data_IF_873635418771
#
_entry.id   IF_873635418771
#
_cell.length_a   1.000
_cell.length_b   1.000
_cell.length_c   1.000
_cell.angle_alpha   90.00
_cell.angle_beta   90.00
_cell.angle_gamma   90.00
#
_symmetry.space_group_name_H-M   'P 1'
#
loop_
_entity.id
_entity.type
_entity.pdbx_description
1 polymer ?
#
# COMPACT_ATOMS: atom_id res chain seq x y z
N UNK A 1 -4.71 5.87 -5.08
CA UNK A 1 -4.63 6.91 -4.16
C UNK A 1 -3.18 7.00 -2.95
N UNK A 2 -2.42 7.51 -3.57
CA UNK A 2 -1.10 7.50 -2.57
C UNK A 2 -1.53 7.62 -1.30
N UNK A 3 -1.48 6.83 -0.80
CA UNK A 3 -1.81 7.02 1.04
C UNK A 3 -1.20 8.35 1.56
N UNK A 4 -1.14 9.37 1.63
CA UNK A 4 -0.37 10.41 2.13
C UNK A 4 0.10 9.93 3.49
N UNK A 5 1.35 10.24 3.90
CA UNK A 5 2.12 9.47 5.27
C UNK A 5 0.93 9.91 6.35
N UNK A 6 0.07 11.14 6.39
CA UNK A 6 -0.28 11.47 7.23
C UNK A 6 -2.28 11.46 7.20
N UNK A 7 -2.50 11.24 8.53
CA UNK A 7 -3.77 11.08 8.66
C UNK A 7 -4.41 12.67 9.48
N UNK A 8 -5.52 13.90 8.63
CA UNK A 8 -5.71 14.44 9.17
C UNK A 8 -7.15 15.08 9.64
N UNK A 9 -7.21 15.36 10.87
CA UNK A 9 -8.80 15.70 11.47
C UNK A 9 -8.90 16.73 11.92
N UNK A 10 -9.87 16.83 11.76
CA UNK A 10 -10.51 18.10 12.21
C UNK A 10 -12.00 18.07 13.55
N UNK A 11 -12.25 18.49 14.78
CA UNK A 11 -13.29 18.15 15.09
C UNK A 11 -14.04 19.16 15.20
N UNK A 12 -15.24 19.01 15.12
CA UNK A 12 -16.66 20.06 14.81
C UNK A 12 -17.39 20.02 16.07
N UNK A 13 -17.51 21.22 16.46
CA UNK A 13 -18.66 20.87 17.70
C UNK A 13 -19.76 21.22 17.30
N UNK A 14 -20.70 20.73 17.39
CA UNK A 14 -22.10 21.38 17.00
C UNK A 14 -23.45 21.26 18.12
N UNK A 15 -23.32 22.77 18.60
CA UNK A 15 -24.44 22.85 19.81
C UNK A 15 -24.13 24.23 19.86
N UNK A 16 -24.76 25.06 21.28
CA UNK A 16 -24.81 26.45 21.53
C UNK A 16 -23.35 26.34 22.40
N UNK A 17 -23.19 25.43 23.38
CA UNK A 17 -21.91 25.51 24.02
C UNK A 17 -20.97 25.57 23.35
N UNK A 18 -20.49 24.99 22.14
CA UNK A 18 -19.29 25.10 21.46
C UNK A 18 -18.31 25.86 21.63
N UNK A 19 -19.01 27.61 22.13
CA UNK A 19 -18.01 28.70 22.34
C UNK A 19 -16.96 28.49 23.94
N UNK A 20 -17.47 27.29 24.30
CA UNK A 20 -16.99 27.75 25.72
C UNK A 20 -15.42 26.38 25.90
N UNK A 21 -15.36 25.70 24.71
CA UNK A 21 -13.97 24.55 25.14
C UNK A 21 -12.91 25.29 25.07
N UNK A 22 -12.03 25.35 26.04
CA UNK A 22 -11.17 25.14 26.41
C UNK A 22 -10.21 25.02 25.64
N UNK A 23 -10.01 23.74 25.97
CA UNK A 23 -8.59 22.94 24.96
C UNK A 23 -9.46 21.45 24.15
N UNK A 24 -8.56 20.99 23.20
CA UNK A 24 -8.67 19.82 22.70
C UNK A 24 -7.59 19.17 22.88
N UNK A 25 -7.62 17.68 23.26
CA UNK A 25 -6.48 16.99 23.60
C UNK A 25 -6.87 15.72 23.02
N UNK A 26 -5.62 15.38 22.10
CA UNK A 26 -5.63 14.17 20.85
C UNK A 26 -5.15 12.70 21.80
N UNK A 27 -5.79 11.50 21.28
CA UNK A 27 -4.71 10.09 21.59
C UNK A 27 -5.23 9.31 20.76
N UNK A 28 -4.12 8.25 20.25
CA UNK A 28 -4.05 7.35 19.62
C UNK A 28 -3.95 6.46 20.06
N UNK A 29 -5.21 5.00 19.68
CA UNK A 29 -4.86 3.81 20.48
C UNK A 29 -4.89 3.32 19.61
N UNK A 30 -4.05 1.76 19.58
CA UNK A 30 -4.17 0.29 19.15
C UNK A 30 -5.56 -0.22 20.02
N UNK A 31 -6.22 -0.97 18.72
CA UNK A 31 -6.97 -1.88 19.35
C UNK A 31 -6.44 -3.19 18.73
N UNK A 32 -5.84 -4.38 19.45
CA UNK A 32 -5.46 -5.42 18.83
C UNK A 32 -6.41 -6.59 19.28
N UNK A 33 -7.11 -7.72 18.35
CA UNK A 33 -7.65 -8.53 18.57
C UNK A 33 -7.18 -9.56 18.60
N UNK A 34 -7.05 -10.59 19.57
CA UNK A 34 -6.93 -12.00 19.52
C UNK A 34 -8.01 -12.87 19.89
N UNK A 35 -8.58 -14.19 19.78
CA UNK A 35 -9.30 -14.80 19.37
C UNK A 35 -10.05 -14.73 21.03
N UNK A 36 -9.64 -14.51 21.68
CA UNK A 36 -10.47 -14.45 23.14
C UNK A 36 -10.35 -12.86 23.54
N UNK A 37 -9.46 -12.48 23.45
CA UNK A 37 -9.49 -10.89 24.11
C UNK A 37 -9.13 -9.77 23.53
N UNK A 38 -9.59 -8.49 24.03
CA UNK A 38 -9.29 -7.32 23.27
C UNK A 38 -8.26 -6.38 24.16
N UNK A 39 -7.18 -6.18 23.67
CA UNK A 39 -6.34 -5.04 23.88
C UNK A 39 -6.16 -3.80 23.84
N UNK A 40 -6.26 -2.65 24.38
CA UNK A 40 -5.79 -1.57 24.34
C UNK A 40 -4.85 -1.06 24.73
N UNK A 41 -4.06 -0.18 23.39
CA UNK A 41 -2.78 0.28 23.99
C UNK A 41 -2.41 1.95 23.15
N UNK A 42 -2.03 2.61 24.13
CA UNK A 42 -1.36 3.99 23.45
C UNK A 42 -0.52 3.99 22.28
N UNK A 43 -0.40 4.13 21.24
CA UNK A 43 0.74 4.43 20.25
C UNK A 43 1.32 5.44 20.65
N UNK A 44 2.55 5.27 21.04
CA UNK A 44 4.00 5.88 21.20
C UNK A 44 4.79 6.02 20.25
N UNK A 45 4.45 5.45 19.17
CA UNK A 45 5.52 5.61 17.49
C UNK A 45 5.55 6.80 16.93
N UNK A 46 4.01 7.30 16.75
CA UNK A 46 3.75 8.47 15.84
C UNK A 46 3.77 9.91 16.34
N UNK A 47 3.90 10.78 15.46
CA UNK A 47 4.01 11.94 15.80
C UNK A 47 2.40 12.89 15.78
N UNK A 48 1.89 13.45 17.10
CA UNK A 48 0.56 13.58 16.81
C UNK A 48 0.51 14.81 17.08
N UNK A 49 0.77 15.53 15.93
CA UNK A 49 0.81 17.68 16.01
C UNK A 49 -0.77 18.16 15.87
N UNK A 50 -0.93 18.99 17.37
CA UNK A 50 -2.20 20.00 17.00
C UNK A 50 -1.93 21.35 16.77
N UNK A 51 -3.16 21.56 16.06
CA UNK A 51 -3.07 22.47 15.20
C UNK A 51 -4.35 23.91 15.90
N UNK A 52 -4.39 24.75 15.31
CA UNK A 52 -5.51 25.45 15.96
C UNK A 52 -6.30 25.46 17.59
N UNK A 53 -5.80 25.53 18.48
CA UNK A 53 -5.87 25.48 19.98
C UNK A 53 -6.62 23.85 20.35
N UNK A 54 -5.92 23.11 19.40
CA UNK A 54 -6.28 21.89 19.51
C UNK A 54 -7.32 21.30 18.63
N UNK A 55 -8.21 22.02 18.03
CA UNK A 55 -9.22 21.36 16.96
C UNK A 55 -8.68 20.47 15.84
N UNK A 56 -7.38 20.62 15.02
CA UNK A 56 -7.11 20.40 13.91
C UNK A 56 -5.50 19.15 14.67
N UNK A 57 -5.87 17.91 14.30
CA UNK A 57 -4.68 17.74 14.67
C UNK A 57 -4.32 16.48 13.10
N UNK A 58 -2.78 16.17 13.00
CA UNK A 58 -2.35 15.40 11.59
C UNK A 58 -1.48 14.59 12.60
N UNK A 59 -1.73 13.42 12.44
CA UNK A 59 -1.39 12.12 12.83
C UNK A 59 -0.50 11.80 11.50
N UNK A 60 1.12 11.93 11.84
CA UNK A 60 1.97 11.67 11.08
C UNK A 60 2.91 10.23 11.13
N UNK A 61 2.97 9.25 9.95
CA UNK A 61 4.01 8.27 9.97
C UNK A 61 3.05 7.43 10.15
N UNK A 62 1.73 7.15 9.85
CA UNK A 62 0.87 6.49 10.27
C UNK A 62 1.00 5.02 9.16
N UNK A 63 1.90 4.81 8.26
CA UNK A 63 2.70 3.94 7.90
C UNK A 63 3.24 3.33 8.96
N UNK A 64 4.04 3.81 9.83
CA UNK A 64 4.84 2.88 10.79
C UNK A 64 4.38 2.47 11.86
N UNK A 65 2.96 2.61 11.31
CA UNK A 65 1.51 1.73 12.80
C UNK A 65 1.70 0.24 12.35
N UNK A 66 2.15 0.01 10.85
CA UNK A 66 2.40 -1.28 10.16
C UNK A 66 3.00 -2.23 11.19
N UNK A 67 2.43 -3.20 11.74
CA UNK A 67 2.98 -4.52 12.18
C UNK A 67 3.25 -5.56 11.45
N UNK A 68 4.65 -5.53 11.00
CA UNK A 68 4.56 -6.86 9.85
C UNK A 68 4.57 -8.23 10.50
N UNK A 69 3.81 -8.64 11.66
CA UNK A 69 3.62 -9.80 11.96
C UNK A 69 1.71 -9.86 12.62
N UNK A 70 1.14 -8.44 12.01
CA UNK A 70 -0.33 -8.58 11.78
C UNK A 70 -0.90 -7.81 10.52
N UNK A 71 -1.67 -8.82 9.62
CA UNK A 71 -1.66 -7.79 8.30
C UNK A 71 -3.00 -6.55 8.58
N UNK A 72 -3.82 -6.90 9.62
CA UNK A 72 -4.59 -6.12 9.53
C UNK A 72 -4.77 -4.86 11.17
N UNK A 73 -4.72 -4.25 11.39
CA UNK A 73 -4.75 -3.23 12.93
C UNK A 73 -5.51 -2.62 13.34
N UNK A 74 -6.32 -2.67 14.02
CA UNK A 74 -7.42 -1.51 14.82
C UNK A 74 -6.89 -0.06 15.06
N UNK A 75 -7.73 0.99 14.36
CA UNK A 75 -6.91 2.15 15.63
C UNK A 75 -8.21 3.30 15.47
N UNK A 76 -7.96 3.80 16.76
CA UNK A 76 -8.87 4.49 17.34
C UNK A 76 -8.26 5.83 17.88
N UNK A 77 -8.82 7.24 17.05
CA UNK A 77 -8.25 8.58 17.22
C UNK A 77 -9.69 8.88 18.42
N UNK A 78 -9.05 9.42 19.60
CA UNK A 78 -9.98 9.81 19.98
C UNK A 78 -9.34 11.53 20.69
N UNK A 79 -10.44 12.26 20.51
CA UNK A 79 -10.36 13.68 20.94
C UNK A 79 -11.13 13.68 22.37
N UNK A 80 -10.50 14.38 23.06
CA UNK A 80 -11.57 15.08 24.85
C UNK A 80 -11.69 16.63 24.71
N UNK A 81 -12.87 16.92 24.43
CA UNK A 81 -12.90 18.56 24.57
C UNK A 81 -13.22 18.62 26.16
N UNK A 82 -12.35 19.94 26.70
CA UNK A 82 -12.53 19.85 28.05
C UNK A 82 -13.31 21.53 28.22
N UNK A 83 -14.38 21.78 28.94
CA UNK A 83 -14.92 23.03 29.24
C UNK A 83 -14.91 23.57 30.57
N UNK A 84 -14.99 24.07 31.01
CA UNK A 84 -15.35 24.50 32.45
C UNK A 84 -16.08 23.75 33.33
N UNK A 85 -15.10 23.63 34.64
CA UNK A 85 -15.82 22.73 35.69
C UNK A 85 -15.69 21.94 35.42
N UNK A 86 -14.50 20.86 35.24
CA UNK A 86 -14.40 19.77 34.69
C UNK A 86 -14.95 18.92 33.97
N UNK A 87 -15.76 19.42 33.41
CA UNK A 87 -16.82 18.53 32.09
C UNK A 87 -16.20 18.32 31.05
N UNK A 88 -15.57 16.60 30.34
CA UNK A 88 -14.86 16.32 29.37
C UNK A 88 -15.90 15.53 28.72
N UNK A 89 -16.00 16.05 26.89
CA UNK A 89 -16.75 15.04 26.51
C UNK A 89 -15.50 14.50 25.38
N UNK A 90 -15.93 13.28 24.88
CA UNK A 90 -15.29 12.61 23.79
C UNK A 90 -16.19 12.25 22.53
N UNK A 91 -14.79 12.36 21.47
CA UNK A 91 -15.15 11.66 20.60
C UNK A 91 -14.33 11.18 19.84
N UNK A 92 -15.10 9.63 19.18
CA UNK A 92 -13.62 8.67 18.90
C UNK A 92 -14.27 8.75 17.01
N UNK A 93 -12.98 8.46 16.17
CA UNK A 93 -12.74 7.90 14.96
C UNK A 93 -12.06 6.92 15.02
N UNK A 94 -12.58 5.36 14.78
CA UNK A 94 -11.80 4.51 14.73
C UNK A 94 -11.81 4.02 13.10
N UNK A 95 -10.19 3.63 12.61
CA UNK A 95 -9.84 3.20 11.45
C UNK A 95 -8.95 1.97 11.30
N UNK A 96 -8.63 1.75 10.06
CA UNK A 96 -7.70 0.57 9.82
C UNK A 96 -6.80 0.90 9.04
N UNK A 97 -5.34 0.63 9.00
CA UNK A 97 -4.32 0.73 8.67
C UNK A 97 -4.08 -0.58 7.67
N UNK A 98 -4.51 -0.82 6.45
CA UNK A 98 -4.35 -1.98 5.72
C UNK A 98 -2.87 -1.78 5.23
N UNK A 99 -2.26 -3.57 5.70
CA UNK A 99 -1.00 -3.72 4.59
C UNK A 99 -1.17 -4.34 3.47
N UNK A 100 -0.04 -3.96 2.41
CA UNK A 100 -0.25 -4.70 1.25
C UNK A 100 -0.15 -6.28 0.98
N UNK A 101 -0.23 -6.96 0.20
CA UNK A 101 -0.20 -7.91 -0.12
C UNK A 101 1.25 -8.92 0.41
N UNK A 102 1.28 -10.00 1.06
CA UNK A 102 2.76 -10.33 1.36
C UNK A 102 3.15 -11.89 0.78
N UNK A 103 4.24 -12.64 1.01
CA UNK A 103 4.50 -13.69 0.90
C UNK A 103 3.99 -14.37 1.95
N UNK A 104 3.50 -15.72 1.89
CA UNK A 104 3.23 -16.38 3.11
C UNK A 104 4.55 -17.05 3.78
N UNK A 105 5.45 -16.64 3.14
CA UNK A 105 7.07 -17.26 2.87
C UNK A 105 7.99 -16.14 2.49
N UNK A 106 9.28 -16.33 2.59
CA UNK A 106 10.02 -15.58 1.87
C UNK A 106 10.56 -15.85 0.44
N UNK A 107 9.56 -17.13 0.21
CA UNK A 107 8.99 -17.62 -1.33
C UNK A 107 8.74 -17.04 -2.06
N UNK A 108 7.26 -15.81 -1.37
CA UNK A 108 6.66 -15.09 -2.55
C UNK A 108 7.38 -14.21 -3.40
N UNK A 109 7.02 -14.51 -4.84
CA UNK A 109 7.83 -13.73 -5.77
C UNK A 109 6.90 -14.16 -6.89
N UNK A 110 7.65 -13.13 -8.15
CA UNK A 110 7.28 -13.69 -9.22
C UNK A 110 8.40 -13.89 -10.20
N UNK A 111 8.40 -14.60 -11.55
CA UNK A 111 9.53 -14.64 -12.54
C UNK A 111 8.73 -14.92 -13.76
N UNK A 112 9.54 -14.84 -14.47
CA UNK A 112 9.69 -14.46 -16.13
C UNK A 112 10.46 -15.38 -16.63
N UNK A 113 10.44 -16.45 -17.61
CA UNK A 113 10.52 -17.40 -18.74
C UNK A 113 10.29 -17.67 -20.04
N UNK A 114 11.33 -17.44 -20.65
CA UNK A 114 12.67 -17.38 -20.93
C UNK A 114 13.04 -16.22 -19.94
N UNK A 115 14.32 -16.30 -20.04
CA UNK A 115 15.25 -14.58 -19.71
C UNK A 115 15.35 -13.74 -20.38
N UNK A 116 15.77 -14.44 -21.89
CA UNK A 116 15.82 -13.65 -23.18
C UNK A 116 15.07 -14.24 -23.89
N UNK A 117 14.61 -13.42 -25.27
CA UNK A 117 14.35 -13.58 -26.60
C UNK A 117 14.31 -12.69 -27.42
N UNK A 118 13.73 -12.82 -28.46
CA UNK A 118 13.12 -11.97 -29.55
C UNK A 118 11.81 -11.38 -29.53
N UNK A 119 12.17 -9.61 -29.87
CA UNK A 119 10.48 -8.98 -29.58
C UNK A 119 10.05 -9.56 -30.62
N UNK A 120 8.59 -9.42 -29.97
CA UNK A 120 7.22 -9.49 -30.46
C UNK A 120 6.73 -11.22 -31.38
N UNK A 121 8.20 -11.68 -30.96
CA UNK A 121 7.93 -13.23 -31.57
C UNK A 121 8.32 -14.22 -30.32
N UNK A 122 8.67 -14.31 -29.67
CA UNK A 122 8.91 -14.92 -28.50
C UNK A 122 7.97 -14.90 -27.31
N UNK A 123 7.40 -16.02 -26.88
CA UNK A 123 6.05 -16.07 -26.17
C UNK A 123 6.95 -16.43 -24.35
N UNK A 124 6.93 -14.62 -23.90
CA UNK A 124 7.35 -15.07 -22.48
C UNK A 124 6.21 -15.20 -21.29
N UNK A 125 6.62 -16.17 -20.35
CA UNK A 125 5.54 -16.32 -19.49
C UNK A 125 6.16 -15.65 -18.44
N UNK A 126 5.06 -15.62 -17.20
CA UNK A 126 5.39 -14.46 -16.33
C UNK A 126 4.16 -14.61 -15.60
N UNK A 127 4.70 -15.92 -14.49
CA UNK A 127 4.44 -16.37 -12.87
C UNK A 127 4.51 -15.54 -11.69
N UNK A 128 3.36 -15.62 -10.84
CA UNK A 128 3.64 -15.11 -9.57
C UNK A 128 2.70 -16.19 -8.71
N UNK A 129 3.69 -16.84 -7.44
CA UNK A 129 3.07 -17.26 -6.35
C UNK A 129 3.33 -17.04 -5.03
N UNK A 130 2.49 -17.77 -4.30
CA UNK A 130 2.41 -17.50 -2.89
C UNK A 130 2.34 -16.29 -1.71
N UNK A 131 1.40 -15.35 -2.61
CA UNK A 131 0.88 -13.81 -2.52
C UNK A 131 0.01 -14.25 -1.51
N UNK A 132 -0.33 -14.10 -0.43
CA UNK A 132 -1.26 -13.73 0.65
C UNK A 132 -1.77 -12.86 1.66
N UNK A 133 -2.86 -12.15 1.55
CA UNK A 133 -3.22 -11.24 2.22
C UNK A 133 -4.81 -11.53 2.87
N UNK A 134 -5.27 -11.02 3.76
CA UNK A 134 -7.22 -11.22 4.18
C UNK A 134 -7.60 -10.35 3.59
N UNK A 135 -7.55 -9.37 2.74
CA UNK A 135 -8.33 -8.62 1.53
C UNK A 135 -8.17 -8.76 0.30
N UNK A 136 -8.95 -10.43 0.53
CA UNK A 136 -9.33 -11.12 -0.98
C UNK A 136 -10.22 -10.63 -1.92
N UNK A 137 -10.06 -11.15 -2.83
CA UNK A 137 -9.39 -10.85 -3.82
C UNK A 137 -7.79 -10.45 -3.85
N UNK A 138 -6.83 -10.67 -4.60
CA UNK A 138 -5.80 -10.13 -4.98
C UNK A 138 -5.88 -10.03 -6.62
N UNK A 139 -5.60 -8.84 -7.24
CA UNK A 139 -5.38 -8.64 -8.04
C UNK A 139 -3.97 -8.58 -8.51
N UNK A 140 -3.14 -8.25 -10.09
CA UNK A 140 -2.44 -8.36 -10.54
C UNK A 140 -2.19 -7.56 -11.65
N UNK A 141 -1.35 -6.84 -11.84
CA UNK A 141 -1.32 -5.86 -12.61
C UNK A 141 0.09 -5.96 -13.48
N UNK A 142 0.31 -6.52 -14.70
CA UNK A 142 1.50 -6.76 -15.45
C UNK A 142 1.84 -5.67 -16.61
N UNK A 143 3.24 -4.98 -15.95
CA UNK A 143 3.27 -3.50 -16.64
C UNK A 143 4.99 -3.56 -17.41
N UNK A 144 5.51 -2.85 -18.22
CA UNK A 144 7.01 -2.56 -18.35
C UNK A 144 6.98 -1.01 -18.73
N UNK A 145 8.14 -0.42 -18.16
CA UNK A 145 8.62 0.52 -18.65
C UNK A 145 9.10 0.66 -19.62
N UNK A 146 8.75 2.01 -20.89
CA UNK A 146 8.58 2.71 -21.67
C UNK A 146 9.39 3.74 -21.82
N UNK A 147 9.98 4.56 -22.55
CA UNK A 147 10.64 5.11 -23.28
C UNK A 147 9.22 6.88 -23.29
N UNK A 148 8.12 5.98 -23.73
CA UNK A 148 6.83 7.08 -22.69
C UNK A 148 6.27 7.14 -22.04
N UNK A 149 6.74 6.13 -20.93
CA UNK A 149 6.16 6.03 -19.47
C UNK A 149 5.98 4.03 -19.30
N UNK A 150 5.27 4.10 -18.38
CA UNK A 150 4.67 2.82 -17.90
C UNK A 150 3.72 2.13 -18.69
N UNK A 151 3.72 0.80 -19.39
CA UNK A 151 2.60 0.44 -20.54
C UNK A 151 2.28 -0.77 -19.77
N UNK A 152 1.08 -1.06 -19.13
CA UNK A 152 -0.19 -1.98 -19.03
C UNK A 152 -0.17 -3.22 -20.20
N UNK A 153 0.01 -3.85 -19.64
CA UNK A 153 0.00 -5.61 -20.37
C UNK A 153 -1.07 -5.96 -19.83
N UNK A 154 -1.58 -6.39 -18.70
CA UNK A 154 -2.40 -7.51 -18.39
C UNK A 154 -2.81 -6.68 -16.79
N UNK A 155 -4.37 -6.74 -16.55
CA UNK A 155 -4.58 -6.52 -15.51
C UNK A 155 -5.82 -7.57 -14.77
N UNK A 156 -5.83 -8.10 -13.86
CA UNK A 156 -7.05 -9.07 -13.06
C UNK A 156 -6.52 -9.73 -12.08
N UNK A 157 -7.57 -10.97 -11.93
CA UNK A 157 -7.21 -12.04 -10.77
C UNK A 157 -6.30 -13.34 -10.97
N UNK A 158 -5.67 -13.06 -12.13
CA UNK A 158 -4.76 -14.02 -13.09
C UNK A 158 -3.01 -13.42 -12.40
N UNK A 159 -2.49 -14.30 -11.69
CA UNK A 159 -0.88 -14.62 -11.34
C UNK A 159 -0.19 -15.23 -12.53
N UNK A 160 -0.83 -15.00 -13.69
CA UNK A 160 0.32 -15.65 -14.75
C UNK A 160 0.01 -15.14 -16.13
N UNK A 161 0.77 -14.46 -16.63
CA UNK A 161 0.66 -14.14 -18.01
C UNK A 161 1.43 -14.28 -19.25
N UNK A 162 1.01 -14.94 -20.56
CA UNK A 162 1.70 -15.25 -21.71
C UNK A 162 1.75 -14.29 -22.11
N UNK A 163 2.41 -13.35 -22.54
CA UNK A 163 2.86 -11.83 -23.79
C UNK A 163 3.92 -11.82 -24.62
N UNK A 164 3.90 -11.69 -25.62
CA UNK A 164 5.02 -10.91 -26.27
C UNK A 164 5.50 -9.78 -25.62
N UNK A 165 6.57 -9.96 -25.96
CA UNK A 165 7.06 -8.08 -25.36
C UNK A 165 7.79 -7.70 -26.40
N UNK A 166 8.04 -5.85 -26.55
CA UNK A 166 8.42 -4.87 -27.35
C UNK A 166 10.53 -5.51 -26.58
N UNK A 167 11.20 -4.41 -27.94
CA UNK A 167 12.45 -4.66 -27.37
C UNK A 167 13.15 -3.71 -26.56
N UNK A 168 13.83 -4.55 -25.35
CA UNK A 168 14.40 -3.71 -24.56
C UNK A 168 15.25 -2.57 -25.10
N UNK A 169 15.93 -1.61 -24.25
CA UNK A 169 17.08 -0.56 -24.29
C UNK A 169 18.34 -1.07 -24.84
N UNK A 170 18.40 -0.75 -26.05
CA UNK A 170 19.55 -0.87 -26.67
C UNK A 170 21.11 -0.44 -25.45
N UNK A 171 21.02 0.38 -24.86
CA UNK A 171 21.26 1.26 -24.27
C UNK A 171 21.92 -0.31 -22.59
N UNK A 172 21.12 -0.77 -22.89
CA UNK A 172 21.43 -1.54 -21.35
C UNK A 172 21.11 -3.12 -21.98
N UNK A 173 21.95 -3.44 -22.92
CA UNK A 173 22.26 -4.79 -23.27
C UNK A 173 20.68 -5.43 -24.02
N UNK A 174 19.91 -4.42 -24.18
CA UNK A 174 18.07 -5.26 -24.64
C UNK A 174 17.76 -5.59 -22.87
N UNK A 175 17.86 -5.19 -22.09
CA UNK A 175 17.25 -5.29 -20.54
C UNK A 175 15.80 -4.58 -20.90
N UNK A 176 14.92 -5.38 -20.58
CA UNK A 176 13.57 -4.82 -20.07
C UNK A 176 13.30 -5.24 -18.78
N UNK A 177 12.39 -3.90 -18.20
CA UNK A 177 11.88 -3.74 -16.73
C UNK A 177 10.53 -4.07 -17.20
N UNK A 178 10.28 -4.91 -16.22
CA UNK A 178 8.73 -4.88 -15.77
C UNK A 178 8.14 -5.04 -13.99
N UNK A 179 7.09 -4.29 -14.49
CA UNK A 179 6.78 -4.51 -12.81
C UNK A 179 5.32 -5.14 -12.94
N UNK A 180 5.53 -5.84 -12.08
CA UNK A 180 4.14 -6.73 -11.18
C UNK A 180 3.71 -5.81 -9.72
N UNK A 181 2.48 -5.43 -9.67
CA UNK A 181 1.64 -5.01 -8.98
C UNK A 181 0.62 -5.97 -8.22
N UNK A 182 0.97 -6.28 -7.19
CA UNK A 182 -0.42 -7.41 -6.55
C UNK A 182 -0.70 -6.70 -5.65
N UNK A 183 -1.89 -6.60 -5.43
CA UNK A 183 -2.97 -5.50 -5.51
C UNK A 183 -4.25 -6.06 -4.13
N UNK A 184 -4.42 -5.76 -3.32
CA UNK A 184 -5.79 -6.69 -2.20
C UNK A 184 -6.90 -5.20 -2.86
N UNK A 185 -7.91 -5.44 -2.46
CA UNK A 185 -9.18 -4.79 -2.06
C UNK A 185 -9.46 -3.59 -1.90
N UNK A 186 -8.85 -3.20 -1.26
CA UNK A 186 -8.23 -2.07 -0.23
C UNK A 186 -7.15 -1.09 -1.29
N UNK A 187 -7.17 -1.48 -2.20
CA UNK A 187 -6.15 -1.04 -2.97
C UNK A 187 -4.56 -0.69 -2.28
N UNK A 188 -4.02 -1.55 -1.45
CA UNK A 188 -2.42 -1.39 -1.13
C UNK A 188 -2.35 -2.87 -1.56
N UNK A 189 -1.07 -2.35 -2.62
CA UNK A 189 -0.22 -2.93 -3.25
C UNK A 189 1.66 -3.70 -3.26
N UNK A 190 1.65 -4.16 -3.27
CA UNK A 190 3.49 -5.09 -3.09
C UNK A 190 3.56 -4.65 -5.01
N UNK A 191 5.11 -4.18 -5.06
CA UNK A 191 5.44 -4.29 -6.48
C UNK A 191 6.67 -5.11 -6.55
N UNK A 192 6.75 -6.16 -7.59
CA UNK A 192 8.09 -6.58 -8.04
C UNK A 192 8.46 -6.39 -9.22
N UNK A 193 9.91 -6.38 -9.19
CA UNK A 193 10.09 -5.86 -10.41
C UNK A 193 10.95 -7.20 -11.16
N UNK A 194 10.95 -7.10 -12.44
CA UNK A 194 11.44 -8.46 -13.53
C UNK A 194 12.27 -7.52 -14.29
N UNK A 195 12.82 -8.85 -14.35
CA UNK A 195 14.43 -7.87 -16.00
C UNK A 195 14.01 -9.52 -16.41
N UNK A 196 13.92 -9.20 -18.30
CA UNK A 196 14.56 -9.91 -19.16
C UNK A 196 14.74 -9.13 -20.37
N UNK A 197 15.89 -9.89 -21.17
CA UNK A 197 16.45 -9.45 -22.05
C UNK A 197 15.86 -10.00 -23.59
N UNK A 198 14.98 -8.54 -23.88
CA UNK A 198 14.43 -8.79 -24.97
C UNK A 198 14.95 -7.91 -26.34
N UNK A 199 16.18 -9.03 -27.35
CA UNK A 199 16.27 -8.37 -28.14
C UNK A 199 15.30 -8.05 -29.96
N UNK A 200 16.23 -7.37 -30.97
CA UNK A 200 15.80 -7.77 -32.38
C UNK A 200 16.09 -9.22 -32.84
N UNK A 201 15.15 -9.80 -33.52
CA UNK A 201 15.38 -11.04 -34.25
C UNK A 201 17.07 -10.85 -35.01
N UNK A 202 17.38 -11.75 -34.73
CA UNK A 202 18.79 -11.65 -35.66
C UNK A 202 18.56 -11.83 -36.78
N UNK A 203 18.84 -10.93 -38.11
CA UNK A 203 18.65 -11.19 -39.32
C UNK A 203 19.70 -12.02 -39.82
N UNK A 204 19.71 -13.42 -40.07
CA UNK A 204 21.11 -14.65 -40.62
C UNK A 204 21.26 -13.80 -41.70
N UNK A 205 20.87 -13.10 -42.37
CA UNK A 205 21.49 -12.93 -43.41
C UNK A 205 22.53 -11.30 -44.09
N UNK A 206 22.81 -10.80 -42.38
CA UNK A 206 24.04 -9.85 -42.23
C UNK A 206 25.00 -10.74 -41.69
N UNK A 207 25.42 -11.75 -42.56
CA UNK A 207 26.85 -12.45 -41.93
C UNK A 207 27.64 -12.31 -43.29
#
# INVERSE_FOLDING_TARGET
MTLEDNLELEVRCNGDQCGEVKSYTWKLFQIRRTANTWTVSDVVNVRVNSYMNGRRVIISDILNLRDDSVMTIDYTVRVFAEFDFYNVVTANLSFVVNSPPRGFTSEASCAISPKEGEAISTDFFISCWAWNDEDIPLTYEFRYQSAYGIILIQSGNLQNLSSKLPIGDSAKDFLLELEVLVRDTLNAFTKKKLFVKVSNERNPLLN
#
